data_IF_929110161537
#
_entry.id   IF_929110161537
#
_cell.length_a   1.000
_cell.length_b   1.000
_cell.length_c   1.000
_cell.angle_alpha   90.00
_cell.angle_beta   90.00
_cell.angle_gamma   90.00
#
_symmetry.space_group_name_H-M   'P 1'
#
loop_
_entity.id
_entity.type
_entity.pdbx_description
1 polymer ?
#
# COMPACT_ATOMS: atom_id res chain seq x y z
N UNK A 1 35.63 -28.47 -1.40
CA UNK A 1 34.74 -27.84 -2.26
C UNK A 1 33.83 -26.95 -1.50
N UNK A 2 33.92 -25.90 -2.56
CA UNK A 2 33.90 -24.20 -1.51
C UNK A 2 32.42 -23.40 -2.76
N UNK A 3 31.18 -23.44 -2.12
CA UNK A 3 29.82 -23.16 -2.63
C UNK A 3 30.11 -21.36 -2.21
N UNK A 4 30.37 -21.06 -3.64
CA UNK A 4 30.15 -19.77 -3.30
C UNK A 4 28.78 -19.19 -3.49
N UNK A 5 28.41 -18.45 -2.43
CA UNK A 5 27.18 -17.90 -2.63
C UNK A 5 27.27 -16.51 -3.13
N UNK A 6 25.65 -16.17 -3.86
CA UNK A 6 25.46 -15.03 -4.34
C UNK A 6 25.53 -13.65 -3.57
N UNK A 7 26.55 -13.29 -3.36
CA UNK A 7 27.05 -11.87 -3.21
C UNK A 7 26.88 -11.22 -3.85
N UNK A 8 25.22 -10.35 -3.90
CA UNK A 8 25.38 -9.16 -4.61
C UNK A 8 24.96 -8.18 -3.64
N UNK A 9 25.80 -7.57 -3.22
CA UNK A 9 25.81 -6.24 -2.36
C UNK A 9 25.35 -5.21 -3.15
N UNK A 10 23.59 -4.65 -3.01
CA UNK A 10 23.74 -3.53 -4.34
C UNK A 10 23.82 -2.39 -3.51
N UNK A 11 24.76 -2.14 -4.22
CA UNK A 11 25.71 -0.38 -3.91
C UNK A 11 25.06 0.37 -4.78
N UNK A 12 24.02 1.11 -3.73
CA UNK A 12 23.49 2.80 -3.94
C UNK A 12 22.81 2.86 -4.99
N UNK A 13 23.06 2.24 -6.46
CA UNK A 13 22.44 2.42 -7.65
C UNK A 13 21.29 2.14 -7.52
N UNK A 14 20.50 1.13 -6.90
CA UNK A 14 19.28 0.31 -7.18
C UNK A 14 18.11 1.58 -6.87
N UNK A 15 18.63 2.00 -5.76
CA UNK A 15 17.82 3.90 -5.13
C UNK A 15 17.63 4.74 -5.97
N UNK A 16 18.45 5.47 -7.32
CA UNK A 16 18.54 6.04 -7.94
C UNK A 16 17.74 5.44 -9.33
N UNK A 17 17.21 4.40 -9.97
CA UNK A 17 16.36 4.22 -10.96
C UNK A 17 15.07 3.79 -10.13
N UNK A 18 15.23 2.97 -9.23
CA UNK A 18 13.33 3.37 -8.95
C UNK A 18 12.93 4.09 -7.77
N UNK A 19 13.14 5.51 -7.88
CA UNK A 19 13.61 6.52 -7.61
C UNK A 19 12.51 7.35 -8.63
N UNK A 20 12.75 7.34 -10.04
CA UNK A 20 12.37 7.90 -11.21
C UNK A 20 11.07 6.91 -12.13
N UNK A 21 10.82 5.71 -11.87
CA UNK A 21 10.27 4.73 -12.32
C UNK A 21 8.57 5.44 -11.98
N UNK A 22 8.13 5.46 -10.23
CA UNK A 22 6.88 5.91 -10.67
C UNK A 22 6.58 7.47 -10.90
N UNK A 23 7.13 8.68 -10.60
CA UNK A 23 6.94 9.92 -11.32
C UNK A 23 6.95 9.41 -12.90
N UNK A 24 7.63 8.77 -14.01
CA UNK A 24 7.89 8.47 -15.37
C UNK A 24 6.28 7.85 -15.83
N UNK A 25 6.00 6.57 -14.48
CA UNK A 25 4.51 6.08 -14.77
C UNK A 25 3.49 6.70 -14.71
N UNK A 26 3.26 7.04 -13.64
CA UNK A 26 2.37 8.11 -12.93
C UNK A 26 2.11 8.81 -14.57
N UNK A 27 3.60 9.96 -14.60
CA UNK A 27 2.93 10.85 -16.11
C UNK A 27 2.36 10.28 -17.32
N UNK A 28 2.94 9.25 -17.50
CA UNK A 28 2.74 8.54 -18.66
C UNK A 28 0.99 7.67 -18.80
N UNK A 29 0.99 7.32 -17.79
CA UNK A 29 -0.50 7.01 -17.39
C UNK A 29 -1.40 8.58 -17.61
N UNK A 30 -1.25 9.22 -16.72
CA UNK A 30 -2.22 10.69 -16.90
C UNK A 30 -2.26 10.71 -18.37
N UNK A 31 -1.28 11.07 -18.77
CA UNK A 31 -1.13 11.58 -20.52
C UNK A 31 -2.12 11.02 -20.71
N UNK A 32 -2.42 9.33 -20.95
CA UNK A 32 -3.06 8.26 -21.87
C UNK A 32 -4.46 8.76 -20.97
N UNK A 33 -4.78 8.85 -20.15
CA UNK A 33 -5.98 8.89 -19.38
C UNK A 33 -6.64 10.25 -19.20
N UNK A 34 -6.15 11.56 -19.42
CA UNK A 34 -6.23 12.73 -18.91
C UNK A 34 -5.65 13.42 -19.03
N UNK A 35 -5.18 14.01 -20.38
CA UNK A 35 -3.75 14.74 -20.44
C UNK A 35 -4.31 16.23 -19.54
N UNK A 36 -5.11 17.09 -20.21
CA UNK A 36 -5.54 17.75 -19.57
C UNK A 36 -5.53 18.12 -18.04
N UNK A 37 -5.52 16.88 -17.44
CA UNK A 37 -5.24 17.18 -15.63
C UNK A 37 -3.94 16.50 -15.36
N UNK A 38 -2.85 16.68 -16.14
CA UNK A 38 -1.63 15.66 -16.02
C UNK A 38 -0.81 17.03 -15.46
N UNK A 39 -0.13 16.12 -14.25
CA UNK A 39 0.88 17.50 -13.99
C UNK A 39 2.62 17.14 -14.15
N UNK A 40 3.01 18.48 -15.02
CA UNK A 40 3.78 18.64 -15.57
C UNK A 40 4.85 19.44 -15.22
N UNK A 41 6.43 19.20 -15.31
CA UNK A 41 6.86 20.07 -14.71
C UNK A 41 6.94 21.66 -15.89
N UNK A 42 6.80 22.19 -15.13
CA UNK A 42 6.51 23.76 -15.39
C UNK A 42 5.91 24.71 -14.48
N UNK A 43 5.65 25.89 -14.56
CA UNK A 43 4.92 27.26 -13.84
C UNK A 43 5.37 26.66 -12.30
N UNK A 44 4.73 27.15 -11.56
CA UNK A 44 4.91 27.08 -10.17
C UNK A 44 6.35 26.25 -9.35
N UNK A 45 6.31 25.00 -10.24
CA UNK A 45 7.65 24.36 -9.65
C UNK A 45 8.67 24.45 -10.01
N UNK A 46 9.19 25.62 -10.79
CA UNK A 46 10.07 26.34 -11.72
C UNK A 46 10.57 26.72 -10.59
N UNK A 47 11.81 26.29 -9.63
CA UNK A 47 12.31 27.22 -8.54
C UNK A 47 12.00 26.29 -7.34
N UNK A 48 11.57 25.30 -7.59
CA UNK A 48 11.66 24.38 -6.30
C UNK A 48 13.18 23.56 -6.06
N UNK A 49 13.23 22.85 -5.04
CA UNK A 49 14.66 22.14 -5.07
C UNK A 49 14.22 20.53 -5.35
N UNK A 50 15.23 19.79 -6.48
CA UNK A 50 14.81 18.86 -7.69
C UNK A 50 14.39 17.58 -6.40
N UNK A 51 14.19 17.98 -5.10
CA UNK A 51 13.83 16.56 -4.14
C UNK A 51 12.21 17.15 -4.19
N UNK A 52 12.05 18.61 -3.92
CA UNK A 52 10.50 18.79 -3.97
C UNK A 52 10.01 18.67 -5.19
N UNK A 53 10.26 19.32 -6.16
CA UNK A 53 9.55 18.89 -7.97
C UNK A 53 9.31 17.94 -7.45
N UNK A 54 10.10 16.75 -7.65
CA UNK A 54 9.71 15.29 -7.44
C UNK A 54 8.41 14.97 -6.95
N UNK A 55 8.52 15.50 -5.19
CA UNK A 55 8.01 15.09 -4.75
C UNK A 55 6.39 15.42 -5.33
N UNK A 56 6.48 16.57 -5.47
CA UNK A 56 5.07 17.95 -5.84
C UNK A 56 4.76 16.76 -7.45
N UNK A 57 5.24 16.71 -8.51
CA UNK A 57 5.18 16.14 -8.93
C UNK A 57 4.25 14.41 -9.04
N UNK A 58 5.08 13.82 -8.25
CA UNK A 58 4.12 12.21 -7.90
C UNK A 58 2.57 12.40 -7.25
N UNK A 59 2.59 13.53 -6.03
CA UNK A 59 1.61 14.35 -5.38
C UNK A 59 0.56 14.63 -6.25
N UNK A 60 1.13 14.96 -6.86
CA UNK A 60 0.01 15.85 -8.12
C UNK A 60 -1.08 14.95 -8.72
N UNK A 61 -0.17 14.66 -9.72
CA UNK A 61 -0.47 13.19 -10.73
C UNK A 61 -0.99 11.87 -10.04
N UNK A 62 -0.81 11.75 -8.62
CA UNK A 62 -1.45 10.36 -7.73
C UNK A 62 -3.03 11.11 -7.39
N UNK A 63 -2.76 12.38 -6.86
CA UNK A 63 -3.84 12.69 -7.05
C UNK A 63 -4.91 12.72 -7.75
N UNK A 64 -4.82 13.49 -9.28
CA UNK A 64 -5.45 14.26 -10.15
C UNK A 64 -5.86 12.27 -11.00
N UNK A 65 -4.81 11.29 -10.85
CA UNK A 65 -5.30 10.05 -11.37
C UNK A 65 -6.28 9.73 -10.47
N UNK A 66 -6.18 9.75 -9.26
CA UNK A 66 -7.16 9.52 -8.09
C UNK A 66 -8.70 9.83 -8.60
N UNK A 67 -8.87 11.35 -8.77
CA UNK A 67 -10.05 11.87 -9.13
C UNK A 67 -10.59 11.40 -10.07
N UNK A 68 -9.29 11.42 -11.49
CA UNK A 68 -10.19 10.42 -12.64
C UNK A 68 -10.58 8.78 -12.66
N UNK A 69 -9.91 8.27 -11.63
CA UNK A 69 -9.85 6.64 -11.34
C UNK A 69 -11.29 6.52 -10.98
N UNK A 70 -12.24 7.44 -9.96
CA UNK A 70 -13.19 7.83 -9.07
C UNK A 70 -14.21 7.98 -9.98
N UNK A 71 -13.82 9.00 -10.81
CA UNK A 71 -15.20 9.59 -12.00
C UNK A 71 -15.46 8.09 -13.12
N UNK A 72 -14.78 7.65 -13.42
CA UNK A 72 -14.89 6.49 -14.22
C UNK A 72 -14.14 5.25 -14.14
N UNK A 73 -14.98 4.15 -12.70
CA UNK A 73 -14.52 3.00 -12.82
C UNK A 73 -14.19 2.00 -13.53
N UNK A 74 -14.75 1.88 -15.32
CA UNK A 74 -14.65 1.52 -16.20
C UNK A 74 -13.02 1.46 -16.88
N UNK A 75 -12.76 2.73 -16.28
CA UNK A 75 -11.33 3.13 -16.69
C UNK A 75 -9.92 2.23 -15.61
N UNK A 76 -10.88 1.90 -14.49
CA UNK A 76 -9.80 1.18 -13.52
C UNK A 76 -9.97 -0.25 -14.19
N UNK A 77 -11.40 -0.49 -14.59
CA UNK A 77 -11.69 -2.18 -15.21
C UNK A 77 -10.58 -2.29 -16.50
N UNK A 78 -10.27 -1.19 -17.10
CA UNK A 78 -10.25 -1.21 -18.41
C UNK A 78 -8.20 -1.24 -18.50
N UNK A 79 -7.59 -0.34 -17.48
CA UNK A 79 -6.17 -0.20 -17.38
C UNK A 79 -5.95 -1.14 -16.45
N UNK A 80 -6.49 -2.33 -15.55
CA UNK A 80 -6.45 -2.64 -14.34
C UNK A 80 -4.78 -3.03 -13.92
N UNK A 81 -3.78 -3.59 -15.14
CA UNK A 81 -2.93 -3.65 -15.12
C UNK A 81 -1.66 -3.16 -14.43
N UNK A 82 -2.15 -2.23 -15.41
CA UNK A 82 -1.10 -0.57 -15.52
C UNK A 82 -1.21 -0.50 -14.18
N UNK A 83 -2.22 -0.01 -13.61
CA UNK A 83 -2.68 0.77 -12.18
C UNK A 83 -2.36 -0.08 -11.59
N UNK A 84 -2.32 -1.68 -10.91
CA UNK A 84 -2.20 -2.45 -10.29
C UNK A 84 -0.32 -2.44 -9.89
N UNK A 85 0.27 -2.09 -11.34
CA UNK A 85 1.75 -1.74 -11.18
C UNK A 85 1.73 -0.80 -10.69
N UNK A 86 1.49 0.25 -10.46
CA UNK A 86 1.64 1.58 -9.65
C UNK A 86 1.82 1.27 -8.13
N UNK A 87 1.40 -0.24 -7.66
CA UNK A 87 1.08 -0.26 -6.17
C UNK A 87 2.50 -0.52 -5.49
N UNK A 88 3.50 -1.68 -6.09
CA UNK A 88 4.39 -1.65 -5.54
C UNK A 88 5.53 -0.42 -6.00
N UNK A 89 5.50 0.54 -6.67
CA UNK A 89 5.94 1.23 -7.03
C UNK A 89 5.64 2.70 -6.10
N UNK A 90 4.33 3.18 -5.22
CA UNK A 90 3.68 3.74 -4.67
C UNK A 90 4.70 3.81 -3.29
N UNK A 91 4.83 4.88 -2.01
CA UNK A 91 5.26 4.54 -0.88
C UNK A 91 3.61 4.43 -0.70
N UNK A 92 2.77 4.24 -1.14
CA UNK A 92 1.47 4.05 -0.35
C UNK A 92 1.41 4.52 1.38
N UNK A 93 1.86 5.49 1.01
CA UNK A 93 1.09 6.88 2.49
C UNK A 93 0.26 7.51 2.38
N UNK A 94 -0.95 7.26 1.41
CA UNK A 94 -2.13 7.75 1.37
C UNK A 94 -3.15 6.34 0.61
N UNK A 95 -4.53 6.84 0.29
CA UNK A 95 -5.47 5.50 0.17
C UNK A 95 -5.71 5.87 -1.48
N UNK A 96 -5.01 6.72 -2.30
CA UNK A 96 -5.16 7.77 -3.16
C UNK A 96 -5.36 6.35 -4.49
N UNK A 97 -4.49 5.60 -4.55
CA UNK A 97 -4.28 4.62 -5.46
C UNK A 97 -4.94 3.08 -5.45
N UNK A 98 -4.91 2.60 -3.87
CA UNK A 98 -5.81 1.64 -3.68
C UNK A 98 -7.30 1.79 -3.56
N UNK A 99 -7.41 2.88 -2.47
CA UNK A 99 -9.15 2.71 -3.27
C UNK A 99 -9.95 2.77 -4.51
N UNK A 100 -9.62 3.59 -5.10
CA UNK A 100 -10.27 3.19 -6.77
C UNK A 100 -10.33 1.70 -7.17
N UNK A 101 -8.80 1.14 -7.13
CA UNK A 101 -8.99 -0.57 -7.75
C UNK A 101 -9.73 -1.09 -6.65
N UNK A 102 -9.39 -1.04 -5.37
CA UNK A 102 -10.67 -1.79 -4.10
C UNK A 102 -12.26 -1.76 -4.83
N UNK A 103 -12.63 -0.56 -5.05
CA UNK A 103 -13.96 0.22 -5.41
C UNK A 103 -14.27 -0.75 -7.00
N UNK A 104 -13.52 -0.64 -7.62
CA UNK A 104 -13.69 -0.80 -9.37
C UNK A 104 -13.49 -2.73 -8.98
N UNK A 105 -12.89 -3.48 -8.82
CA UNK A 105 -12.10 -4.36 -8.98
C UNK A 105 -12.45 -5.41 -7.85
N UNK A 106 -12.63 -5.09 -6.57
CA UNK A 106 -12.92 -5.43 -5.34
C UNK A 106 -11.71 -6.13 -4.86
N UNK A 107 -11.86 -6.14 -3.36
CA UNK A 107 -10.79 -6.18 -2.40
C UNK A 107 -9.90 -7.89 -2.66
N UNK A 108 -10.65 -8.86 -3.09
CA UNK A 108 -9.76 -9.96 -3.06
C UNK A 108 -8.59 -10.22 -4.50
N UNK A 109 -9.14 -9.29 -5.62
CA UNK A 109 -7.95 -9.43 -6.76
C UNK A 109 -6.96 -8.21 -6.64
N UNK A 110 -7.08 -7.00 -5.80
CA UNK A 110 -6.28 -5.89 -5.53
C UNK A 110 -5.23 -6.89 -4.19
N UNK A 111 -5.70 -7.26 -3.35
CA UNK A 111 -4.94 -8.36 -1.97
C UNK A 111 -3.99 -9.27 -2.65
N UNK A 112 -4.77 -10.22 -3.31
CA UNK A 112 -4.10 -11.46 -4.20
C UNK A 112 -2.69 -10.76 -5.13
N UNK A 113 -3.05 -9.54 -5.66
CA UNK A 113 -2.15 -8.59 -6.38
C UNK A 113 -0.74 -8.25 -5.89
N UNK A 114 -1.42 -7.73 -4.52
CA UNK A 114 -0.06 -7.40 -3.55
C UNK A 114 0.35 -8.45 -2.90
N UNK A 115 -0.11 -9.35 -2.54
CA UNK A 115 0.23 -10.77 -1.77
C UNK A 115 1.75 -11.06 -3.06
N UNK A 116 1.04 -11.29 -4.45
CA UNK A 116 2.61 -11.51 -5.38
C UNK A 116 3.55 -10.58 -5.35
N UNK A 117 3.25 -9.41 -5.54
CA UNK A 117 4.15 -8.10 -5.44
C UNK A 117 4.66 -8.28 -3.91
N UNK A 118 4.47 -9.09 -3.44
CA UNK A 118 5.45 -8.86 -1.91
C UNK A 118 6.16 -10.23 -2.27
N UNK A 119 5.78 -11.37 -3.02
CA UNK A 119 6.51 -12.37 -3.42
C UNK A 119 8.12 -12.13 -4.21
N UNK A 120 7.63 -11.14 -5.28
CA UNK A 120 8.52 -11.34 -6.59
C UNK A 120 9.21 -10.06 -7.00
N UNK A 121 8.65 -8.67 -6.22
CA UNK A 121 9.40 -7.78 -6.39
C UNK A 121 10.91 -7.55 -5.53
N UNK A 122 11.63 -6.31 -6.27
CA UNK A 122 12.45 -6.00 -5.39
C UNK A 122 12.41 -5.51 -4.19
N UNK A 123 13.11 -5.10 -3.19
CA UNK A 123 12.81 -4.98 -1.93
C UNK A 123 12.17 -3.83 -1.53
N UNK A 124 12.79 -2.21 -2.46
CA UNK A 124 11.44 -1.22 -1.89
C UNK A 124 10.01 -1.45 -2.57
N UNK A 125 10.06 -2.40 -3.32
CA UNK A 125 8.59 -2.97 -4.30
C UNK A 125 7.52 -3.70 -3.27
N UNK A 126 8.16 -4.34 -2.64
CA UNK A 126 7.81 -5.64 -1.32
C UNK A 126 7.57 -4.85 -0.17
N UNK A 127 8.50 -3.57 0.33
CA UNK A 127 8.15 -3.30 1.02
C UNK A 127 6.75 -2.32 1.03
N UNK A 128 6.54 -1.52 -0.19
CA UNK A 128 5.33 -0.58 -0.36
C UNK A 128 4.32 -1.48 -0.63
N UNK A 129 4.35 -2.88 -1.46
CA UNK A 129 3.05 -3.37 -1.35
C UNK A 129 2.65 -4.33 -0.35
N UNK A 130 3.39 -4.46 0.44
CA UNK A 130 2.90 -4.95 1.95
C UNK A 130 2.13 -3.75 2.74
N UNK A 131 2.75 -2.50 2.12
CA UNK A 131 2.39 -1.21 3.09
C UNK A 131 0.95 -1.05 2.33
N UNK A 132 0.30 -1.39 0.99
CA UNK A 132 -0.77 -1.08 0.36
C UNK A 132 -2.01 -1.46 1.00
N UNK A 133 -1.37 -2.82 1.34
CA UNK A 133 -2.32 -4.12 2.36
C UNK A 133 -3.19 -3.32 3.62
N UNK A 134 -2.83 -2.27 3.98
CA UNK A 134 -3.22 -1.20 4.68
C UNK A 134 -4.46 -0.38 4.54
N UNK A 135 -4.45 -0.50 3.57
CA UNK A 135 -6.14 0.39 2.70
C UNK A 135 -6.91 -0.46 2.05
N UNK A 136 -6.26 -1.74 1.66
CA UNK A 136 -7.55 -2.88 1.25
C UNK A 136 -8.77 -2.64 2.34
N UNK A 137 -8.96 -3.31 3.58
CA UNK A 137 -9.93 -3.19 4.56
C UNK A 137 -10.85 -1.97 4.70
N UNK A 138 -9.57 -1.08 4.47
CA UNK A 138 -10.45 0.55 4.33
C UNK A 138 -10.93 1.34 3.33
N UNK A 139 -10.80 0.78 2.35
CA UNK A 139 -11.54 0.60 1.07
C UNK A 139 -13.08 0.90 1.28
N UNK A 140 -13.86 2.13 0.73
CA UNK A 140 -14.85 2.50 1.01
C UNK A 140 -15.56 0.99 0.43
N UNK A 141 -16.57 -0.24 1.39
CA UNK A 141 -17.48 -0.98 1.78
C UNK A 141 -18.99 -0.23 1.87
N UNK A 142 -18.92 0.99 1.83
CA UNK A 142 -19.56 1.71 2.43
C UNK A 142 -20.56 2.81 0.87
N UNK A 143 -21.59 2.01 0.63
CA UNK A 143 -22.24 2.82 -0.60
C UNK A 143 -22.47 4.39 -0.30
N UNK A 144 -22.59 5.53 -0.67
CA UNK A 144 -22.66 6.95 -0.29
C UNK A 144 -21.17 7.24 0.49
N UNK A 145 -20.16 6.91 0.22
CA UNK A 145 -18.95 7.23 0.93
C UNK A 145 -18.92 8.57 0.65
N UNK A 146 -18.85 8.24 -0.69
CA UNK A 146 -18.04 9.74 -1.88
C UNK A 146 -19.03 11.20 -1.94
N UNK A 147 -20.67 10.77 -1.23
CA UNK A 147 -21.89 11.64 -1.12
C UNK A 147 -21.29 12.27 0.19
N UNK A 148 -20.64 11.46 0.93
CA UNK A 148 -20.46 11.91 2.36
C UNK A 148 -19.66 12.98 2.68
N UNK A 149 -18.31 12.52 1.62
CA UNK A 149 -17.24 13.26 2.03
C UNK A 149 -17.75 14.51 0.84
N UNK A 150 -18.55 14.51 -0.55
CA UNK A 150 -18.64 15.77 -1.29
C UNK A 150 -19.26 16.66 -0.35
N UNK A 151 -20.43 15.76 1.02
CA UNK A 151 -21.20 16.61 1.92
C UNK A 151 -20.73 17.43 3.07
N UNK A 152 -19.56 17.20 2.77
CA UNK A 152 -18.72 17.37 4.30
C UNK A 152 -18.01 18.66 3.36
N UNK A 153 -17.09 18.36 2.46
CA UNK A 153 -16.67 19.35 1.76
C UNK A 153 -17.36 20.59 1.45
N UNK A 154 -18.76 20.20 1.12
CA UNK A 154 -19.33 21.45 0.32
C UNK A 154 -20.11 22.09 1.53
N UNK A 155 -20.00 21.68 2.89
CA UNK A 155 -20.68 22.01 3.85
C UNK A 155 -21.65 22.06 4.26
N UNK A 156 -22.66 20.90 3.50
CA UNK A 156 -23.85 20.35 3.84
C UNK A 156 -24.37 19.45 4.98
N UNK A 157 -22.78 18.87 4.97
CA UNK A 157 -22.78 17.71 6.58
C UNK A 157 -21.69 17.74 7.43
N UNK A 158 -22.12 18.33 8.87
CA UNK A 158 -20.67 18.64 9.20
C UNK A 158 -19.87 17.41 9.65
N UNK A 159 -18.84 16.88 9.95
CA UNK A 159 -17.44 16.07 10.01
C UNK A 159 -18.12 14.86 11.11
N UNK A 160 -19.03 15.37 12.06
CA UNK A 160 -19.38 14.81 13.10
C UNK A 160 -20.67 14.03 12.44
N UNK A 161 -21.47 14.58 11.78
CA UNK A 161 -22.78 14.11 11.20
C UNK A 161 -22.16 12.52 10.34
N UNK A 162 -21.51 13.41 9.43
CA UNK A 162 -20.41 12.24 9.01
C UNK A 162 -20.46 11.20 9.33
N UNK A 163 -19.23 11.29 10.53
CA UNK A 163 -18.61 9.98 11.16
C UNK A 163 -19.87 9.12 11.75
N UNK A 164 -20.98 9.87 12.62
CA UNK A 164 -21.67 9.67 13.01
C UNK A 164 -22.79 7.98 11.90
N UNK A 165 -22.73 9.19 10.82
CA UNK A 165 -23.55 8.40 9.80
C UNK A 165 -22.59 6.82 9.04
N UNK A 166 -21.36 7.26 9.01
CA UNK A 166 -20.43 6.17 8.89
C UNK A 166 -20.18 5.16 9.89
N UNK A 167 -20.42 5.36 10.60
CA UNK A 167 -20.49 4.61 12.10
C UNK A 167 -21.96 3.92 11.83
N UNK A 168 -23.34 4.37 11.56
CA UNK A 168 -24.13 3.17 11.18
C UNK A 168 -24.29 2.61 10.35
N UNK A 169 -23.51 3.02 9.23
CA UNK A 169 -23.34 2.11 7.83
C UNK A 169 -22.26 0.86 8.17
N UNK A 170 -21.46 1.37 8.65
CA UNK A 170 -20.30 0.17 9.07
C UNK A 170 -21.34 -0.39 10.37
N UNK A 171 -21.82 -0.37 11.33
CA UNK A 171 -22.43 -1.28 12.08
C UNK A 171 -23.98 -2.19 11.35
N UNK A 172 -24.00 -2.07 9.99
CA UNK A 172 -24.98 -3.32 9.62
C UNK A 172 -24.25 -4.51 9.13
N UNK A 173 -24.50 -5.33 8.80
CA UNK A 173 -24.21 -6.62 9.04
C UNK A 173 -24.15 -7.17 7.93
N UNK A 174 -24.24 -6.59 6.45
CA UNK A 174 -24.35 -7.05 5.24
C UNK A 174 -23.16 -5.99 4.80
N UNK A 175 -22.05 -5.51 5.31
CA UNK A 175 -20.76 -4.71 5.03
C UNK A 175 -19.54 -5.39 5.46
N UNK A 176 -19.51 -6.64 6.08
CA UNK A 176 -18.32 -7.34 6.61
C UNK A 176 -17.41 -8.03 4.92
N UNK A 177 -17.36 -6.91 4.33
CA UNK A 177 -16.32 -7.72 3.83
C UNK A 177 -14.79 -7.90 2.96
N UNK A 178 -14.31 -7.71 4.61
CA UNK A 178 -13.26 -7.99 5.04
C UNK A 178 -13.45 -9.45 5.35
N UNK A 179 -14.65 -9.86 5.88
CA UNK A 179 -14.64 -12.03 5.80
C UNK A 179 -14.17 -12.06 5.00
N UNK A 180 -14.37 -11.61 3.48
CA UNK A 180 -13.91 -12.32 2.15
C UNK A 180 -13.01 -12.20 1.53
N UNK A 181 -12.38 -11.55 2.84
CA UNK A 181 -10.94 -11.80 2.17
C UNK A 181 -9.84 -12.37 3.40
N UNK A 182 -10.76 -12.35 4.65
CA UNK A 182 -9.86 -12.80 5.25
C UNK A 182 -8.98 -14.23 5.41
N UNK A 183 -8.91 -15.14 4.87
CA UNK A 183 -8.23 -16.33 4.55
C UNK A 183 -7.32 -15.86 3.80
N UNK A 184 -6.99 -14.69 3.00
CA UNK A 184 -6.00 -13.96 2.35
C UNK A 184 -4.92 -13.59 3.11
N UNK A 185 -4.94 -13.24 4.06
CA UNK A 185 -4.50 -12.29 5.49
C UNK A 185 -3.24 -12.90 6.17
N UNK A 186 -3.33 -14.28 6.54
CA UNK A 186 -2.13 -15.39 6.63
C UNK A 186 -0.99 -15.41 5.54
N UNK A 187 -1.35 -15.30 4.46
CA UNK A 187 -0.54 -15.47 3.02
C UNK A 187 -0.22 -14.57 2.99
N UNK A 188 -0.59 -12.87 2.91
CA UNK A 188 0.16 -11.65 3.06
C UNK A 188 1.28 -11.05 4.19
N UNK A 189 0.68 -12.27 5.10
CA UNK A 189 1.51 -11.94 6.54
C UNK A 189 2.78 -12.53 6.87
N UNK A 190 3.44 -13.81 5.81
CA UNK A 190 4.05 -14.94 5.79
C UNK A 190 4.79 -14.41 4.57
N UNK A 191 4.07 -13.62 3.78
CA UNK A 191 4.94 -13.41 2.49
C UNK A 191 5.79 -11.96 3.14
N UNK A 192 4.78 -11.35 3.89
CA UNK A 192 5.35 -9.84 4.52
C UNK A 192 6.67 -10.27 5.43
N UNK A 193 6.55 -11.27 5.97
CA UNK A 193 7.81 -11.75 7.55
C UNK A 193 8.19 -12.18 7.21
N UNK A 194 8.51 -13.20 5.63
CA UNK A 194 9.82 -13.53 4.77
C UNK A 194 10.49 -12.03 4.72
N UNK A 195 9.88 -11.20 3.93
CA UNK A 195 10.56 -10.36 2.94
C UNK A 195 11.41 -9.51 4.45
N UNK A 196 10.75 -9.16 4.99
CA UNK A 196 11.30 -8.65 6.72
C UNK A 196 12.47 -9.31 7.36
N UNK A 197 12.38 -10.93 7.33
CA UNK A 197 13.65 -11.63 7.72
C UNK A 197 14.56 -11.37 6.44
N UNK A 198 14.63 -11.57 5.26
CA UNK A 198 15.38 -11.27 4.04
C UNK A 198 15.89 -10.25 3.68
N UNK A 199 15.18 -9.12 4.14
CA UNK A 199 15.77 -7.73 3.58
C UNK A 199 16.42 -6.89 4.84
N UNK A 200 17.95 -6.98 4.07
CA UNK A 200 19.06 -6.13 4.95
C UNK A 200 18.85 -5.01 5.18
N UNK A 201 18.29 -4.34 4.73
CA UNK A 201 17.59 -2.49 4.96
C UNK A 201 16.92 -2.30 6.16
N UNK A 202 17.55 -1.85 6.97
CA UNK A 202 16.83 -1.61 8.11
C UNK A 202 15.38 -0.64 7.89
N UNK A 203 15.70 0.40 6.70
CA UNK A 203 15.15 1.64 6.06
C UNK A 203 13.48 0.61 5.94
N UNK A 204 13.81 -0.10 5.02
CA UNK A 204 12.91 -1.21 4.41
C UNK A 204 12.22 -2.14 5.14
N UNK A 205 12.47 -2.96 6.87
CA UNK A 205 12.36 -3.33 7.24
C UNK A 205 11.50 -2.59 8.11
N UNK A 206 11.60 -1.52 8.23
CA UNK A 206 11.13 -0.24 9.20
C UNK A 206 9.19 -0.38 8.45
N UNK A 207 9.86 -0.46 7.25
CA UNK A 207 7.84 -0.60 6.32
C UNK A 207 7.01 -1.87 6.65
N UNK A 208 8.01 -2.80 5.99
CA UNK A 208 7.54 -4.18 6.06
C UNK A 208 6.81 -4.80 7.49
N UNK A 209 7.56 -4.27 8.60
CA UNK A 209 7.12 -4.75 10.14
C UNK A 209 5.94 -4.53 10.37
N UNK A 210 5.45 -3.26 9.69
CA UNK A 210 4.06 -2.86 10.18
C UNK A 210 2.67 -4.13 9.05
N UNK A 211 3.44 -4.79 8.52
CA UNK A 211 2.48 -5.54 7.85
C UNK A 211 1.88 -6.86 8.37
N UNK A 212 2.88 -7.75 9.33
CA UNK A 212 2.39 -8.60 10.23
C UNK A 212 2.19 -8.81 11.44
N UNK A 213 1.56 -9.55 12.44
CA UNK A 213 1.80 -10.17 13.07
C UNK A 213 2.90 -11.40 14.08
N UNK A 214 3.58 -11.07 15.13
CA UNK A 214 4.20 -12.12 15.60
C UNK A 214 3.57 -13.20 16.27
N UNK A 215 1.74 -13.42 16.43
CA UNK A 215 1.52 -14.10 17.34
C UNK A 215 0.99 -15.64 16.50
N UNK A 216 1.74 -16.81 17.41
CA UNK A 216 1.79 -18.18 16.65
C UNK A 216 0.53 -18.73 16.01
N UNK A 217 -0.82 -18.12 16.72
CA UNK A 217 -1.97 -18.97 16.18
C UNK A 217 -2.26 -18.28 14.76
N UNK A 218 -1.69 -16.99 14.24
CA UNK A 218 -1.89 -16.38 12.82
C UNK A 218 -1.23 -17.21 11.75
N UNK A 219 -0.51 -18.49 11.69
CA UNK A 219 0.46 -18.95 11.35
C UNK A 219 0.25 -20.62 11.52
N UNK A 220 0.34 -20.66 10.27
CA UNK A 220 1.14 -22.90 9.92
C UNK A 220 1.94 -23.56 10.71
N UNK A 221 2.20 -24.46 11.30
CA UNK A 221 3.43 -24.73 12.11
C UNK A 221 4.72 -24.83 11.48
N UNK A 222 4.22 -24.99 10.41
CA UNK A 222 5.87 -24.50 9.56
C UNK A 222 6.16 -23.73 9.15
N UNK A 223 6.03 -22.52 9.41
CA UNK A 223 6.15 -21.02 9.57
C UNK A 223 7.03 -20.87 11.30
N UNK A 224 7.37 -21.42 12.05
CA UNK A 224 7.64 -21.13 12.86
C UNK A 224 9.07 -20.99 13.25
N UNK A 225 9.90 -21.33 12.57
CA UNK A 225 11.33 -21.10 12.22
C UNK A 225 11.33 -19.74 11.30
N UNK A 226 10.37 -19.03 10.53
CA UNK A 226 10.69 -17.56 10.18
C UNK A 226 10.08 -16.98 10.98
N UNK A 227 8.99 -17.02 12.10
CA UNK A 227 8.60 -16.26 12.64
C UNK A 227 9.81 -16.20 13.99
N UNK A 228 9.99 -16.68 14.48
CA UNK A 228 11.06 -17.02 15.28
C UNK A 228 12.51 -16.12 15.30
N UNK A 229 13.16 -16.13 13.45
CA UNK A 229 13.69 -15.58 13.23
C UNK A 229 13.34 -13.68 13.05
N UNK A 230 12.17 -13.85 12.64
CA UNK A 230 11.51 -12.52 12.53
C UNK A 230 11.87 -11.76 14.12
N UNK A 231 11.27 -12.58 14.95
CA UNK A 231 10.70 -12.24 16.58
C UNK A 231 12.67 -12.25 17.04
N UNK A 232 13.83 -12.92 16.49
CA UNK A 232 15.30 -12.69 17.38
C UNK A 232 14.98 -10.73 16.26
N UNK A 233 14.94 -10.85 15.12
CA UNK A 233 15.59 -9.10 14.51
C UNK A 233 14.62 -8.40 15.28
N UNK A 234 13.56 -8.70 15.88
CA UNK A 234 12.65 -7.27 16.35
C UNK A 234 13.76 -7.37 17.80
N UNK A 235 13.91 -8.22 18.49
CA UNK A 235 14.17 -8.57 20.29
C UNK A 235 15.40 -7.64 19.39
N UNK A 236 16.80 -7.98 18.46
CA UNK A 236 17.88 -7.13 18.71
C UNK A 236 17.41 -5.74 18.41
N UNK A 237 16.24 -4.71 18.37
CA UNK A 237 16.19 -3.55 17.89
C UNK A 237 14.66 -3.27 18.14
N UNK A 238 14.60 -3.63 20.12
CA UNK A 238 13.03 -3.40 20.17
C UNK A 238 12.41 -2.11 20.07
N UNK A 239 13.14 -1.09 20.20
CA UNK A 239 13.34 0.33 19.87
C UNK A 239 12.83 0.86 18.46
N UNK A 240 12.69 -0.28 17.65
CA UNK A 240 12.05 -0.09 16.06
C UNK A 240 11.35 -0.98 16.12
N UNK A 241 11.41 -2.13 16.64
CA UNK A 241 10.38 -3.29 16.26
C UNK A 241 9.26 -3.62 17.71
N UNK A 242 9.47 -2.45 18.16
CA UNK A 242 8.01 -3.14 19.84
C UNK A 242 6.88 -3.73 19.43
N UNK A 243 6.79 -2.58 17.97
CA UNK A 243 5.01 -3.17 18.05
C UNK A 243 4.92 -4.83 17.40
N UNK A 244 5.74 -5.14 16.75
CA UNK A 244 5.90 -6.82 16.45
C UNK A 244 5.88 -7.57 17.73
N UNK A 245 6.61 -7.07 18.67
CA UNK A 245 6.57 -7.92 20.19
C UNK A 245 5.06 -7.29 20.84
N UNK A 246 4.75 -6.24 21.24
CA UNK A 246 3.66 -6.28 21.35
C UNK A 246 2.30 -7.20 20.85
N UNK A 247 2.77 -8.01 19.38
CA UNK A 247 1.89 -8.88 18.70
C UNK A 247 0.62 -8.23 18.10
N UNK A 248 1.01 -6.74 17.86
CA UNK A 248 0.11 -6.08 16.87
C UNK A 248 0.42 -5.98 15.58
N UNK A 249 -0.89 -5.65 14.24
CA UNK A 249 -0.59 -5.37 13.29
C UNK A 249 -0.57 -3.76 13.04
N UNK A 250 0.08 -3.08 11.69
CA UNK A 250 0.07 -1.69 11.81
C UNK A 250 -1.25 -1.35 11.27
N UNK A 251 -1.71 -2.63 10.87
CA UNK A 251 -3.59 -2.52 10.61
C UNK A 251 -4.43 -2.07 11.82
N UNK A 252 -3.99 -2.66 12.81
CA UNK A 252 -4.81 -2.65 14.11
C UNK A 252 -5.05 -4.08 15.03
N UNK A 253 -5.30 -4.25 15.60
CA UNK A 253 -5.70 -5.63 16.21
C UNK A 253 -5.55 -6.77 14.88
N UNK A 254 -5.24 -8.06 14.62
CA UNK A 254 -5.03 -8.56 13.31
C UNK A 254 -6.11 -9.24 13.38
N UNK A 255 -6.62 -9.45 12.39
CA UNK A 255 -8.03 -9.37 11.49
C UNK A 255 -8.42 -10.91 11.94
#
# INVERSE_FOLDING_TARGET
MRCAGPGARGTGRDHVTADMELPQRLEALMDHLAPEETVRLGGPLLGLEPARQRWELVEGNRLALSRVLRRDLHLVRRHRAELLALLPLDGNVTNQLVFPLVTALGRRPVLRYIIDAVGQGGWPQRANASKAAYWVPKGPSVPGWEELFVSVRDGVMSVADARAKLRRLRAQPEQTDNDAVADLWPELWLASMRAFVDCDDDGLRRRLHTAFPLAAAHYPPEAAPLREEAERIALAQPERFGRLLDGSTGYGLAI
#
